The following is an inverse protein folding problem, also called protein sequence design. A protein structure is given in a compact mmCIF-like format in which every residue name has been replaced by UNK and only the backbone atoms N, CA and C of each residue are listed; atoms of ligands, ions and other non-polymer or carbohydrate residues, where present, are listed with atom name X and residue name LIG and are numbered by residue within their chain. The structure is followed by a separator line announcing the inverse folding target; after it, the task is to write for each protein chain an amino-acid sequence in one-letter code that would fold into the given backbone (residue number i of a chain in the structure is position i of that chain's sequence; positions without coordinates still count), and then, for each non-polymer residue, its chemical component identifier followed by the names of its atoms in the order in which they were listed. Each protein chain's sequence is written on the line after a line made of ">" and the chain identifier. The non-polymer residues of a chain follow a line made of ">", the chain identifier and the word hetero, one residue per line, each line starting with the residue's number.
data_IF_724208742723
#
_entry.id   IF_724208742723
#
_cell.length_a   1.000
_cell.length_b   1.000
_cell.length_c   1.000
_cell.angle_alpha   90.00
_cell.angle_beta   90.00
_cell.angle_gamma   90.00
#
_symmetry.space_group_name_H-M   'P 1'
#
loop_
_entity.id
_entity.type
_entity.pdbx_description
1 polymer ?
#
# COMPACT_ATOMS: atom_id res chain seq x y z
N UNK A 1 5.77 10.57 17.33
CA UNK A 1 5.58 9.33 18.24
C UNK A 1 6.67 8.17 17.60
N UNK A 2 7.22 7.61 18.47
CA UNK A 2 8.24 6.48 17.82
C UNK A 2 7.95 5.51 16.90
N UNK A 3 8.82 5.01 16.71
CA UNK A 3 8.19 3.73 16.16
C UNK A 3 7.80 2.50 16.50
N UNK A 4 8.23 2.63 17.80
CA UNK A 4 7.48 1.40 18.83
C UNK A 4 6.00 1.58 19.03
N UNK A 5 5.55 2.84 19.38
CA UNK A 5 4.28 3.32 19.89
C UNK A 5 3.48 3.16 18.32
N UNK A 6 3.63 3.33 17.31
CA UNK A 6 3.35 3.15 16.17
C UNK A 6 2.88 1.79 15.68
N UNK A 7 4.05 0.90 16.13
CA UNK A 7 3.86 -0.35 15.51
C UNK A 7 2.80 -1.10 17.12
N UNK A 8 2.85 -0.78 18.12
CA UNK A 8 1.80 -1.30 19.17
C UNK A 8 0.46 -0.74 18.99
N UNK A 9 0.33 0.88 17.96
CA UNK A 9 -0.86 1.09 17.66
C UNK A 9 -1.62 0.60 16.66
N UNK A 10 -0.77 0.22 15.59
CA UNK A 10 -0.80 -0.47 14.43
C UNK A 10 -1.49 -2.19 15.11
N UNK A 11 -0.95 -2.61 15.95
CA UNK A 11 -0.98 -3.96 16.60
C UNK A 11 -2.37 -3.99 17.29
N UNK A 12 -2.91 -3.05 17.87
CA UNK A 12 -3.99 -2.95 18.51
C UNK A 12 -5.55 -2.32 17.69
N UNK A 13 -4.91 -2.10 16.31
CA UNK A 13 -5.85 -1.64 15.38
C UNK A 13 -6.08 -2.80 14.38
N UNK A 14 -4.76 -3.41 14.34
CA UNK A 14 -5.04 -4.82 13.49
C UNK A 14 -5.96 -5.95 14.71
N UNK A 15 -5.25 -6.00 15.84
CA UNK A 15 -5.89 -6.81 17.14
C UNK A 15 -7.70 -6.31 17.13
N UNK A 16 -7.78 -5.66 17.57
CA UNK A 16 -9.41 -4.56 17.37
C UNK A 16 -10.47 -4.59 15.99
N UNK A 17 -9.65 -4.93 14.59
CA UNK A 17 -10.43 -5.50 13.61
C UNK A 17 -10.43 -6.61 13.58
N UNK A 18 -9.57 -7.51 13.70
CA UNK A 18 -9.57 -9.01 14.12
C UNK A 18 -10.71 -9.57 14.65
N UNK A 19 -10.57 -9.34 15.86
CA UNK A 19 -11.36 -9.53 17.16
C UNK A 19 -12.92 -9.00 16.68
N UNK A 20 -13.28 -7.67 16.11
CA UNK A 20 -14.53 -7.43 15.80
C UNK A 20 -14.99 -8.40 14.51
N UNK A 21 -14.58 -8.53 13.42
CA UNK A 21 -14.26 -9.31 12.69
C UNK A 21 -14.88 -11.06 13.20
N UNK A 22 -13.97 -11.17 14.07
CA UNK A 22 -14.03 -13.09 14.10
C UNK A 22 -15.51 -12.95 15.24
N UNK A 23 -16.12 -11.53 15.51
CA UNK A 23 -16.93 -11.51 16.94
C UNK A 23 -18.35 -11.73 15.72
N UNK A 24 -18.48 -11.03 14.61
CA UNK A 24 -19.20 -11.16 13.65
C UNK A 24 -19.52 -12.66 12.62
N UNK A 25 -17.79 -12.83 12.30
CA UNK A 25 -17.82 -13.79 11.17
C UNK A 25 -17.90 -15.07 12.24
N UNK A 26 -17.68 -15.75 12.99
CA UNK A 26 -17.71 -16.90 13.96
C UNK A 26 -18.92 -17.59 14.08
N UNK A 27 -20.03 -16.76 14.36
CA UNK A 27 -21.26 -17.22 14.62
C UNK A 27 -22.16 -17.34 13.20
N UNK A 28 -21.71 -17.12 11.96
CA UNK A 28 -22.13 -17.11 11.18
C UNK A 28 -22.90 -18.38 10.62
N UNK A 29 -23.98 -18.75 10.49
CA UNK A 29 -24.82 -19.48 9.77
C UNK A 29 -24.80 -19.82 8.30
N UNK A 30 -24.78 -21.32 7.67
CA UNK A 30 -24.77 -21.38 6.36
C UNK A 30 -25.27 -20.57 5.61
N UNK A 31 -26.70 -20.11 6.25
CA UNK A 31 -27.83 -19.75 4.98
C UNK A 31 -27.11 -17.99 5.06
N UNK A 32 -26.75 -17.49 6.08
CA UNK A 32 -26.04 -15.99 6.13
C UNK A 32 -24.86 -16.06 5.06
N UNK A 33 -24.13 -17.54 4.98
CA UNK A 33 -22.76 -17.55 3.67
C UNK A 33 -23.61 -17.10 2.38
N UNK A 34 -24.54 -18.02 2.06
CA UNK A 34 -25.11 -18.07 0.90
C UNK A 34 -25.82 -16.47 0.33
N UNK A 35 -26.58 -15.41 1.18
CA UNK A 35 -26.60 -14.74 0.97
C UNK A 35 -25.66 -13.65 0.67
N UNK A 36 -24.25 -13.63 1.55
CA UNK A 36 -23.32 -13.08 0.85
C UNK A 36 -22.66 -13.29 -0.67
N UNK A 37 -23.37 -14.26 -1.30
CA UNK A 37 -22.76 -14.66 -2.79
C UNK A 37 -22.79 -13.57 -3.45
N UNK A 38 -24.51 -12.94 -3.75
CA UNK A 38 -24.55 -11.76 -4.69
C UNK A 38 -22.84 -10.56 -4.49
N UNK A 39 -23.11 -10.50 -3.11
CA UNK A 39 -22.20 -9.27 -2.86
C UNK A 39 -20.39 -9.50 -3.16
N UNK A 40 -20.65 -11.14 -3.48
CA UNK A 40 -19.07 -11.75 -4.07
C UNK A 40 -18.70 -11.11 -5.06
N UNK A 41 -20.06 -11.78 -6.12
CA UNK A 41 -19.96 -10.92 -7.79
C UNK A 41 -19.87 -9.46 -8.11
N UNK A 42 -20.50 -8.50 -6.80
CA UNK A 42 -20.46 -7.11 -7.15
C UNK A 42 -18.99 -7.15 -6.55
N UNK A 43 -18.44 -6.91 -5.53
CA UNK A 43 -16.91 -7.04 -5.33
C UNK A 43 -15.72 -7.09 -5.99
N UNK A 44 -16.41 -8.77 -6.82
CA UNK A 44 -15.28 -8.98 -7.59
C UNK A 44 -15.34 -7.81 -9.28
N UNK A 45 -16.92 -7.83 -9.78
CA UNK A 45 -16.99 -7.03 -10.78
C UNK A 45 -16.10 -5.14 -10.41
N UNK A 46 -16.60 -4.36 -9.02
CA UNK A 46 -15.81 -3.39 -8.67
C UNK A 46 -14.32 -3.67 -8.67
N UNK A 47 -13.54 -4.18 -8.18
CA UNK A 47 -12.44 -4.84 -8.40
C UNK A 47 -11.85 -4.91 -9.45
N UNK A 48 -12.45 -5.68 -10.41
CA UNK A 48 -11.90 -5.42 -11.97
C UNK A 48 -12.06 -4.19 -12.34
N UNK A 49 -13.22 -3.40 -11.97
CA UNK A 49 -13.73 -2.05 -12.47
C UNK A 49 -12.57 -1.01 -11.82
N UNK A 50 -11.90 -0.67 -11.04
CA UNK A 50 -10.83 -0.33 -10.09
C UNK A 50 -9.60 -0.85 -10.67
N UNK A 51 -9.26 -2.32 -11.07
CA UNK A 51 -7.92 -2.69 -11.91
C UNK A 51 -7.75 -1.52 -13.02
N UNK A 52 -9.18 -1.09 -14.23
CA UNK A 52 -8.94 -0.34 -15.08
C UNK A 52 -9.10 1.23 -14.91
N UNK A 53 -9.63 1.39 -13.67
CA UNK A 53 -9.55 2.79 -14.03
C UNK A 53 -8.20 3.37 -13.22
N UNK A 54 -8.02 4.41 -14.17
CA UNK A 54 -6.72 5.49 -13.71
C UNK A 54 -6.82 6.39 -12.93
N UNK A 55 -6.60 6.84 -11.87
CA UNK A 55 -6.60 7.83 -10.76
C UNK A 55 -6.08 8.93 -11.34
N UNK A 56 -6.55 10.13 -11.34
CA UNK A 56 -5.90 11.57 -11.95
C UNK A 56 -4.84 11.47 -10.74
N UNK A 57 -3.37 11.95 -10.57
CA UNK A 57 -2.46 11.92 -10.00
C UNK A 57 -1.97 13.73 -10.16
N UNK A 58 -2.61 14.62 -9.01
CA UNK A 58 -1.95 15.79 -9.16
C UNK A 58 -1.64 15.61 -7.84
N UNK A 59 -1.04 15.33 -7.11
CA UNK A 59 -0.59 14.88 -5.67
C UNK A 59 0.85 15.68 -5.56
N UNK A 60 1.48 16.05 -4.25
CA UNK A 60 2.43 16.95 -4.01
C UNK A 60 3.13 15.90 -3.47
N UNK A 61 4.13 15.98 -2.84
CA UNK A 61 4.98 15.68 -2.04
C UNK A 61 4.98 16.57 -0.83
N UNK A 62 4.78 15.95 0.31
CA UNK A 62 4.46 16.77 1.39
C UNK A 62 5.75 16.77 2.23
N UNK A 63 6.28 17.78 3.05
CA UNK A 63 7.40 17.67 3.53
C UNK A 63 6.30 17.24 5.50
N UNK A 64 7.58 16.31 6.18
CA UNK A 64 7.03 15.75 7.33
C UNK A 64 8.00 15.86 8.19
N UNK A 65 7.77 16.17 9.00
CA UNK A 65 9.41 16.81 10.35
C UNK A 65 9.75 15.22 10.94
N UNK A 66 9.00 13.90 10.75
CA UNK A 66 9.04 12.88 11.71
C UNK A 66 8.38 12.13 10.43
N UNK A 67 9.50 11.13 9.42
CA UNK A 67 9.24 10.12 8.40
C UNK A 67 10.15 8.80 8.89
N UNK A 68 9.69 7.89 8.88
CA UNK A 68 10.35 6.28 8.95
C UNK A 68 11.77 6.46 8.13
N UNK A 69 12.58 6.66 8.17
CA UNK A 69 13.71 6.56 7.38
C UNK A 69 14.41 5.40 7.43
N UNK A 70 15.82 5.05 6.93
CA UNK A 70 16.25 3.32 6.59
C UNK A 70 16.37 3.01 8.34
N UNK A 71 17.31 4.01 9.03
CA UNK A 71 17.75 4.16 10.44
C UNK A 71 17.67 4.41 11.27
N UNK A 72 16.52 5.28 11.51
CA UNK A 72 16.03 6.38 12.36
C UNK A 72 14.34 7.16 11.74
N UNK A 73 14.03 7.36 12.52
CA UNK A 73 13.01 8.66 12.46
C UNK A 73 13.69 9.83 11.86
N UNK A 74 13.44 10.54 11.05
CA UNK A 74 14.04 11.43 10.42
C UNK A 74 13.48 12.65 9.63
N UNK A 75 13.66 13.58 9.43
CA UNK A 75 12.54 14.31 7.82
C UNK A 75 12.56 14.00 6.68
N UNK A 76 12.02 14.32 5.80
CA UNK A 76 11.29 13.78 4.62
C UNK A 76 10.34 14.47 3.74
N UNK A 77 10.06 14.28 2.49
CA UNK A 77 8.77 14.41 1.39
C UNK A 77 8.47 13.04 1.22
N UNK A 78 6.84 13.10 1.88
CA UNK A 78 6.10 12.01 1.66
C UNK A 78 5.03 11.84 0.76
N UNK A 79 4.59 11.21 -0.22
CA UNK A 79 4.25 11.05 -1.32
C UNK A 79 2.56 10.61 -0.75
N UNK A 80 1.24 11.57 -0.58
CA UNK A 80 0.17 11.20 -0.19
C UNK A 80 -0.37 9.83 -1.37
N UNK A 81 -1.51 8.81 -0.47
CA UNK A 81 -2.08 8.18 -1.13
C UNK A 81 -3.24 8.45 -2.39
N UNK A 82 -3.24 7.94 -3.16
CA UNK A 82 -4.19 8.48 -4.40
C UNK A 82 -5.59 7.78 -4.33
N UNK A 83 -6.65 8.19 -4.27
CA UNK A 83 -7.85 7.66 -4.34
C UNK A 83 -7.82 5.88 -5.08
N UNK A 84 -6.92 6.12 -5.83
CA UNK A 84 -7.06 4.27 -6.36
C UNK A 84 -5.99 3.69 -5.09
N UNK A 85 -4.96 3.93 -4.76
CA UNK A 85 -4.58 3.72 -3.31
C UNK A 85 -5.19 3.16 -2.25
N UNK A 86 -5.68 4.21 -2.20
CA UNK A 86 -7.34 4.17 -0.86
C UNK A 86 -8.67 2.85 -1.05
N UNK A 87 -8.70 3.12 -2.69
CA UNK A 87 -9.59 1.97 -2.78
C UNK A 87 -8.78 0.84 -2.43
N UNK A 88 -7.82 0.51 -3.07
CA UNK A 88 -7.02 -0.72 -2.98
C UNK A 88 -6.88 -1.37 -1.65
N UNK A 89 -7.04 -0.52 -0.59
CA UNK A 89 -6.40 -0.76 0.50
C UNK A 89 -7.49 -0.88 1.02
N UNK A 90 -9.35 -1.18 0.67
CA UNK A 90 -10.52 -1.18 1.00
C UNK A 90 -10.78 -2.05 0.50
N UNK A 91 -10.55 -2.50 -1.02
CA UNK A 91 -11.04 -3.46 -1.94
C UNK A 91 -10.31 -4.67 -1.94
N UNK A 92 -9.02 -4.89 -1.72
CA UNK A 92 -7.83 -5.98 -1.30
C UNK A 92 -8.21 -7.06 -0.45
N UNK A 93 -8.24 -6.22 0.59
CA UNK A 93 -8.70 -6.90 2.22
C UNK A 93 -10.80 -7.45 1.78
N UNK A 94 -11.45 -6.68 1.53
CA UNK A 94 -13.21 -7.02 1.46
C UNK A 94 -13.26 -8.21 0.44
N UNK A 95 -12.93 -7.74 -0.62
CA UNK A 95 -12.72 -9.28 -2.03
C UNK A 95 -12.12 -10.34 -1.66
N UNK A 96 -10.93 -10.41 -0.55
CA UNK A 96 -10.35 -11.62 -0.54
C UNK A 96 -11.13 -11.87 0.87
N UNK A 97 -11.52 -11.38 1.45
CA UNK A 97 -12.87 -11.98 2.85
C UNK A 97 -14.03 -12.24 1.91
N UNK A 98 -14.43 -11.78 0.94
CA UNK A 98 -15.41 -12.37 0.42
C UNK A 98 -15.49 -13.53 -0.13
N UNK A 99 -14.43 -13.41 -1.05
CA UNK A 99 -14.24 -14.78 -1.61
C UNK A 99 -13.93 -16.44 -0.86
N UNK A 100 -13.06 -15.85 0.04
CA UNK A 100 -12.94 -16.71 1.33
C UNK A 100 -13.95 -17.44 2.08
N UNK A 101 -14.93 -16.02 2.54
CA UNK A 101 -16.20 -16.80 2.88
C UNK A 101 -17.64 -17.51 2.01
N UNK A 102 -17.12 -17.12 0.33
CA UNK A 102 -17.46 -17.64 -0.88
C UNK A 102 -17.26 -19.11 -0.85
N UNK A 103 -16.32 -19.06 -0.51
CA UNK A 103 -15.12 -20.63 -0.85
C UNK A 103 -15.68 -21.63 0.10
N UNK A 104 -15.85 -21.17 1.57
CA UNK A 104 -15.88 -21.76 3.08
C UNK A 104 -17.46 -22.02 2.52
N UNK A 105 -18.46 -21.68 2.26
CA UNK A 105 -20.04 -21.29 2.00
C UNK A 105 -20.29 -22.77 0.95
N UNK A 106 -19.53 -22.78 0.73
CA UNK A 106 -19.68 -24.26 -0.43
C UNK A 106 -18.95 -25.88 -0.07
N UNK A 107 -18.49 -25.48 1.39
CA UNK A 107 -17.93 -26.71 2.24
C UNK A 107 -19.20 -27.26 2.45
N UNK A 108 -19.33 -28.94 2.46
CA UNK A 108 -20.46 -29.78 2.22
C UNK A 108 -20.82 -29.88 3.82
N UNK A 109 -21.86 -29.48 4.43
CA UNK A 109 -21.93 -29.83 5.87
C UNK A 109 -22.27 -31.73 6.09
N UNK A 110 -21.85 -32.26 5.00
CA UNK A 110 -21.76 -34.04 5.59
C UNK A 110 -20.21 -34.59 5.45
N UNK A 111 -19.14 -33.31 5.46
CA UNK A 111 -18.06 -33.60 5.49
C UNK A 111 -17.57 -33.55 7.44
N UNK A 112 -17.55 -34.43 8.01
CA UNK A 112 -17.30 -35.03 9.33
C UNK A 112 -16.24 -33.61 9.94
N UNK A 113 -15.25 -33.45 9.23
CA UNK A 113 -14.56 -32.04 9.67
C UNK A 113 -15.35 -30.78 9.56
N UNK A 114 -16.18 -30.65 8.88
CA UNK A 114 -16.66 -29.30 8.78
C UNK A 114 -17.52 -28.38 10.11
N UNK A 115 -18.15 -29.15 11.14
CA UNK A 115 -18.52 -28.55 12.42
C UNK A 115 -17.14 -27.46 13.33
N UNK A 116 -15.79 -28.50 12.79
CA UNK A 116 -14.98 -27.94 13.71
C UNK A 116 -14.19 -26.73 12.52
N UNK A 117 -13.98 -27.12 11.42
CA UNK A 117 -13.14 -26.32 10.33
C UNK A 117 -13.32 -25.05 10.10
N UNK A 118 -15.26 -25.00 9.77
CA UNK A 118 -15.52 -24.07 9.26
C UNK A 118 -15.15 -22.66 10.25
N UNK A 119 -15.31 -22.51 11.66
CA UNK A 119 -14.99 -21.71 12.60
C UNK A 119 -13.58 -21.27 12.82
N UNK A 120 -12.95 -22.50 12.29
CA UNK A 120 -11.42 -22.14 12.42
C UNK A 120 -11.04 -21.56 11.32
N UNK A 121 -11.42 -21.77 9.92
CA UNK A 121 -11.48 -20.77 8.81
C UNK A 121 -12.07 -19.34 8.59
N UNK A 122 -13.24 -19.11 9.15
CA UNK A 122 -13.86 -18.23 9.62
C UNK A 122 -12.80 -16.89 10.43
N UNK A 123 -12.18 -17.57 11.32
CA UNK A 123 -11.14 -16.83 12.54
C UNK A 123 -10.31 -16.56 11.73
N UNK A 124 -9.17 -17.69 10.66
CA UNK A 124 -8.55 -17.23 9.71
C UNK A 124 -8.41 -16.13 8.91
N UNK A 125 -9.98 -16.23 8.23
CA UNK A 125 -10.64 -14.71 7.32
C UNK A 125 -10.23 -13.93 8.40
N UNK A 126 -10.57 -13.77 10.03
CA UNK A 126 -10.80 -12.23 10.33
C UNK A 126 -9.00 -11.59 11.07
N UNK A 127 -8.72 -12.85 11.61
CA UNK A 127 -7.09 -12.93 11.01
C UNK A 127 -6.12 -12.01 10.46
N UNK A 128 -6.61 -12.42 9.29
CA UNK A 128 -6.39 -11.76 7.73
C UNK A 128 -6.83 -10.49 7.61
N UNK A 129 -7.80 -10.11 7.44
CA UNK A 129 -8.37 -8.90 8.04
C UNK A 129 -7.99 -7.38 9.27
N UNK A 130 -6.91 -7.89 10.31
CA UNK A 130 -6.71 -7.59 11.28
C UNK A 130 -5.07 -7.69 10.48
N UNK A 131 -4.29 -8.12 10.10
CA UNK A 131 -3.10 -8.49 9.72
C UNK A 131 -3.11 -7.31 8.37
N UNK A 132 -4.06 -7.41 7.42
CA UNK A 132 -4.01 -6.24 6.65
C UNK A 132 -4.17 -5.09 7.27
N UNK A 133 -4.33 -4.76 8.06
CA UNK A 133 -5.03 -3.31 8.63
C UNK A 133 -3.84 -3.13 9.79
N UNK A 134 -2.95 -4.14 10.33
CA UNK A 134 -1.78 -3.79 10.73
C UNK A 134 -0.75 -3.36 9.93
N UNK A 135 -0.82 -4.02 8.91
CA UNK A 135 0.18 -3.86 7.74
C UNK A 135 0.10 -2.05 7.49
N UNK A 136 -1.43 -2.32 7.02
CA UNK A 136 -1.18 -0.08 6.53
C UNK A 136 -1.45 0.25 7.42
N UNK A 137 -1.40 0.41 8.92
CA UNK A 137 -1.19 1.20 9.95
C UNK A 137 0.08 1.26 10.49
N UNK A 138 0.62 0.39 10.15
CA UNK A 138 2.43 0.49 10.35
C UNK A 138 2.88 0.77 8.86
N UNK A 139 2.49 1.71 8.15
CA UNK A 139 3.26 1.91 6.62
C UNK A 139 1.83 2.63 6.51
N UNK A 140 1.66 4.08 7.38
CA UNK A 140 1.43 5.00 6.17
C UNK A 140 2.21 5.95 5.39
N UNK A 141 2.33 6.28 4.52
CA UNK A 141 2.56 7.27 3.44
C UNK A 141 3.56 6.20 2.12
N UNK A 142 2.89 5.78 1.58
CA UNK A 142 3.91 4.79 0.99
C UNK A 142 5.53 4.97 0.20
N UNK A 143 5.36 6.24 -0.18
CA UNK A 143 6.64 6.71 -0.89
C UNK A 143 6.89 7.89 0.29
N UNK A 144 8.40 7.63 0.35
CA UNK A 144 8.69 8.53 1.87
C UNK A 144 10.38 8.82 1.14
N UNK A 145 10.60 9.98 0.99
CA UNK A 145 12.17 10.45 0.14
C UNK A 145 12.84 11.09 1.58
N UNK A 146 13.72 10.44 2.30
CA UNK A 146 14.22 10.91 3.38
C UNK A 146 16.08 11.12 2.93
N UNK A 147 17.06 11.40 4.24
CA UNK A 147 18.42 11.62 3.85
C UNK A 147 18.56 10.57 3.55
N UNK A 148 18.30 9.12 4.19
CA UNK A 148 19.17 8.68 4.34
C UNK A 148 18.66 7.68 2.81
N UNK A 149 17.32 7.62 2.84
CA UNK A 149 17.20 7.12 0.98
C UNK A 149 15.75 7.12 0.80
N UNK A 150 15.04 6.70 0.08
CA UNK A 150 14.07 6.62 -0.82
C UNK A 150 13.27 4.94 0.33
N UNK A 151 11.94 5.29 0.54
CA UNK A 151 11.45 3.81 1.00
C UNK A 151 9.60 4.40 0.27
N UNK A 152 9.41 2.61 -0.27
CA UNK A 152 7.88 2.21 -0.64
C UNK A 152 7.65 1.30 0.34
N UNK A 153 6.61 1.48 1.16
CA UNK A 153 5.84 0.61 2.08
C UNK A 153 6.87 -0.01 3.16
N UNK A 154 6.92 -1.42 3.14
CA UNK A 154 8.02 -1.95 3.59
C UNK A 154 9.71 -2.45 2.79
N UNK A 155 9.89 -1.79 1.57
CA UNK A 155 11.27 -1.77 0.88
C UNK A 155 11.55 -0.17 1.29
N UNK A 156 12.97 -0.88 1.44
CA UNK A 156 14.20 0.41 1.52
C UNK A 156 15.13 0.61 0.44
N UNK A 157 15.76 1.75 -0.51
CA UNK A 157 16.32 1.78 -0.90
C UNK A 157 17.25 2.88 -0.54
N UNK A 158 18.31 2.89 -0.60
CA UNK A 158 19.99 3.55 -0.16
C UNK A 158 19.92 4.37 -1.28
N UNK A 159 20.31 5.91 -1.14
CA UNK A 159 20.28 6.83 -2.14
C UNK A 159 21.60 6.17 -3.12
N UNK A 160 23.05 5.89 -2.08
CA UNK A 160 24.06 5.24 -2.78
C UNK A 160 23.78 4.45 -3.58
N UNK A 161 23.27 3.24 -3.37
CA UNK A 161 22.59 2.22 -4.63
C UNK A 161 21.83 3.04 -6.24
N UNK A 162 20.84 4.34 -5.35
CA UNK A 162 20.71 4.50 -6.45
C UNK A 162 21.34 5.19 -7.71
N UNK A 163 21.49 4.86 -8.96
CA UNK A 163 21.95 5.42 -10.06
C UNK A 163 21.30 6.06 -11.10
N UNK A 164 19.86 5.60 -11.20
CA UNK A 164 18.83 6.68 -11.85
C UNK A 164 17.37 6.21 -11.72
N UNK A 165 16.60 6.89 -11.68
CA UNK A 165 15.18 6.72 -11.35
C UNK A 165 14.67 7.07 -12.65
N UNK A 166 13.66 6.31 -13.54
CA UNK A 166 12.83 6.56 -14.19
C UNK A 166 11.00 6.20 -14.62
N UNK A 167 10.49 6.99 -14.81
CA UNK A 167 9.13 7.31 -14.86
C UNK A 167 8.67 6.33 -15.68
N UNK A 168 8.23 5.03 -15.89
CA UNK A 168 7.50 4.10 -16.88
C UNK A 168 6.71 4.31 -17.52
N UNK A 169 7.12 4.80 -18.61
CA UNK A 169 6.07 5.68 -19.51
C UNK A 169 5.62 4.84 -20.78
N UNK A 170 5.59 3.43 -20.87
CA UNK A 170 5.43 2.35 -21.64
C UNK A 170 4.37 1.03 -21.98
N UNK A 171 4.23 0.79 -20.91
CA UNK A 171 2.94 -0.55 -20.49
C UNK A 171 1.89 0.13 -19.26
N UNK A 172 1.35 -1.54 -18.73
CA UNK A 172 -0.05 -1.65 -18.07
C UNK A 172 0.46 -1.03 -16.41
N UNK A 173 1.84 -1.26 -16.54
CA UNK A 173 2.44 -1.18 -15.16
C UNK A 173 2.83 0.41 -14.85
N UNK A 174 2.15 1.10 -13.60
CA UNK A 174 2.53 2.41 -13.49
C UNK A 174 3.64 2.34 -12.35
N UNK A 175 4.10 3.62 -12.22
CA UNK A 175 5.31 4.13 -11.11
C UNK A 175 7.27 3.91 -11.70
N UNK A 176 7.92 4.14 -11.01
CA UNK A 176 9.61 4.79 -11.08
C UNK A 176 10.06 3.63 -11.19
N UNK A 177 10.96 3.02 -11.50
CA UNK A 177 11.79 1.88 -12.44
C UNK A 177 12.97 2.78 -11.29
N UNK A 178 13.87 2.25 -10.38
CA UNK A 178 14.56 2.40 -10.10
C UNK A 178 15.74 1.88 -10.42
N UNK A 179 17.19 2.07 -10.91
CA UNK A 179 18.08 1.41 -11.34
C UNK A 179 19.10 1.36 -9.80
N UNK A 180 19.62 0.10 -9.43
CA UNK A 180 20.36 -0.34 -8.54
C UNK A 180 21.66 0.01 -9.05
N UNK A 181 22.59 -0.18 -8.06
CA UNK A 181 24.47 -0.49 -8.00
C UNK A 181 24.54 -1.08 -6.51
N UNK A 182 24.92 -2.58 -6.27
CA UNK A 182 24.86 -3.85 -7.28
C UNK A 182 23.17 -3.54 -8.00
N UNK A 183 23.10 -3.85 -9.38
CA UNK A 183 21.69 -4.10 -10.54
C UNK A 183 20.83 -5.25 -9.43
N UNK A 184 19.42 -5.33 -9.26
CA UNK A 184 18.59 -6.19 -8.81
C UNK A 184 17.66 -6.40 -10.04
N UNK A 185 17.29 -7.44 -10.39
CA UNK A 185 16.41 -7.92 -11.06
C UNK A 185 15.50 -9.17 -10.09
N UNK A 186 14.23 -8.63 -10.53
CA UNK A 186 13.63 -8.07 -11.56
C UNK A 186 14.02 -6.15 -11.09
N UNK A 187 13.58 -5.18 -11.80
CA UNK A 187 14.27 -3.58 -11.28
C UNK A 187 13.20 -3.22 -10.37
N UNK A 188 13.92 -2.88 -8.87
CA UNK A 188 12.69 -2.20 -7.84
C UNK A 188 11.49 -0.82 -8.89
N UNK A 189 10.63 -1.15 -8.32
CA UNK A 189 9.60 -0.19 -8.40
C UNK A 189 9.09 0.63 -7.19
N UNK A 190 8.88 1.68 -7.73
CA UNK A 190 8.33 2.90 -6.50
C UNK A 190 7.40 3.71 -6.95
N UNK A 191 5.93 3.97 -6.06
CA UNK A 191 5.03 4.40 -6.66
C UNK A 191 3.80 4.04 -7.35
N UNK A 192 3.46 4.83 -8.55
CA UNK A 192 2.57 3.85 -9.26
C UNK A 192 1.19 4.45 -8.82
N UNK A 193 0.42 3.82 -9.43
CA UNK A 193 -1.34 4.28 -9.56
C UNK A 193 -1.70 5.09 -7.66
N UNK A 194 -1.20 3.93 -6.82
CA UNK A 194 -1.61 4.36 -5.85
C UNK A 194 -0.85 5.16 -5.10
N UNK A 195 -0.09 6.47 -5.76
CA UNK A 195 0.45 7.25 -5.09
C UNK A 195 -0.42 8.65 -5.50
N UNK A 196 -0.35 9.66 -5.10
CA UNK A 196 -1.44 10.96 -5.50
C UNK A 196 -0.79 11.50 -6.51
N UNK A 197 1.18 11.86 -6.30
CA UNK A 197 2.19 12.26 -6.97
C UNK A 197 2.18 11.68 -8.23
N UNK A 198 2.21 12.31 -9.57
CA UNK A 198 2.47 11.51 -10.78
C UNK A 198 3.95 10.85 -10.96
N UNK A 199 4.28 9.92 -11.37
CA UNK A 199 5.40 9.39 -11.73
C UNK A 199 6.65 10.20 -11.97
N UNK A 200 6.16 11.51 -13.46
CA UNK A 200 7.57 12.24 -13.80
C UNK A 200 7.82 12.95 -12.35
N UNK A 201 6.86 13.52 -11.76
CA UNK A 201 7.30 14.76 -10.24
C UNK A 201 8.20 13.47 -9.52
N UNK A 202 7.57 12.40 -9.21
CA UNK A 202 8.01 11.44 -8.24
C UNK A 202 9.51 11.11 -8.82
N UNK A 203 9.78 10.66 -9.92
CA UNK A 203 11.26 10.61 -10.61
C UNK A 203 11.83 11.64 -10.41
N UNK A 204 11.41 12.83 -11.08
CA UNK A 204 12.25 14.00 -10.76
C UNK A 204 13.06 14.20 -9.47
N UNK A 205 11.88 14.16 -8.47
CA UNK A 205 12.20 14.17 -7.07
C UNK A 205 13.51 13.47 -6.65
N UNK A 206 13.00 12.33 -6.91
CA UNK A 206 14.29 11.49 -6.71
C UNK A 206 15.87 11.60 -7.00
N UNK A 207 15.57 11.99 -8.27
CA UNK A 207 16.97 12.62 -9.41
C UNK A 207 17.41 13.85 -8.37
N UNK A 208 16.69 14.70 -8.27
CA UNK A 208 16.93 15.68 -7.45
C UNK A 208 17.72 15.55 -6.24
N UNK A 209 17.41 14.49 -5.63
CA UNK A 209 17.43 14.84 -3.57
C UNK A 209 18.74 13.36 -4.23
N UNK A 210 18.87 12.53 -4.73
CA UNK A 210 20.00 11.61 -5.22
C UNK A 210 21.20 12.43 -5.23
N UNK A 211 21.76 13.49 -5.61
CA UNK A 211 22.75 14.22 -5.60
C UNK A 211 22.86 15.24 -4.45
N UNK A 212 21.71 15.53 -3.95
CA UNK A 212 21.61 16.11 -2.28
C UNK A 212 20.97 15.80 -1.54
N UNK A 213 21.32 14.55 -0.72
CA UNK A 213 20.22 14.04 0.15
C UNK A 213 20.25 14.83 1.78
N UNK A 214 21.49 15.03 1.78
CA UNK A 214 21.23 16.24 3.03
C UNK A 214 20.23 17.42 3.11
N UNK A 215 20.17 18.10 1.69
CA UNK A 215 18.85 18.78 1.74
C UNK A 215 17.63 18.29 2.86
N UNK A 216 17.49 17.23 2.49
CA UNK A 216 16.57 16.54 2.92
C UNK A 216 16.62 16.50 5.10
N UNK A 217 17.65 17.15 4.98
CA UNK A 217 18.29 16.21 6.86
C UNK A 217 18.05 17.59 7.48
N UNK A 218 18.28 19.26 6.91
CA UNK A 218 18.28 20.23 7.37
C UNK A 218 17.01 20.54 8.16
N UNK A 219 15.68 19.65 8.44
CA UNK A 219 14.68 20.03 9.07
C UNK A 219 13.57 21.01 9.07
N UNK A 220 14.39 21.90 7.77
CA UNK A 220 13.66 23.07 6.84
C UNK A 220 12.32 22.23 5.81
N UNK A 221 11.13 22.88 5.16
CA UNK A 221 10.35 22.83 4.55
C UNK A 221 11.14 22.58 3.19
N UNK A 222 11.11 21.60 2.70
CA UNK A 222 12.10 21.64 1.00
C UNK A 222 10.81 21.06 0.36
N UNK A 223 10.41 22.14 -0.79
CA UNK A 223 9.88 22.15 -2.12
C UNK A 223 10.34 21.24 -3.18
N UNK A 224 10.18 19.69 -3.62
CA UNK A 224 10.46 19.08 -4.43
C UNK A 224 10.51 20.14 -5.71
N UNK A 225 11.48 19.65 -6.74
CA UNK A 225 11.57 20.57 -7.89
C UNK A 225 10.12 20.20 -9.06
N UNK A 226 9.00 20.93 -9.59
CA UNK A 226 8.53 20.63 -10.70
C UNK A 226 9.22 20.25 -11.51
N UNK A 227 8.80 19.03 -13.06
CA UNK A 227 9.15 18.50 -13.76
C UNK A 227 8.96 19.42 -15.12
N UNK A 228 9.89 19.64 -15.82
CA UNK A 228 10.12 20.34 -16.45
C UNK A 228 8.67 20.34 -17.98
N UNK A 229 7.75 21.44 -17.72
CA UNK A 229 6.86 21.69 -18.84
C UNK A 229 7.40 21.15 -20.37
N UNK A 230 7.32 20.56 -20.48
CA UNK A 230 8.04 20.20 -22.27
C UNK A 230 6.74 21.13 -23.24
N UNK A 231 7.35 21.92 -23.70
CA UNK A 231 6.01 23.06 -24.70
C UNK A 231 5.52 22.37 -25.24
N UNK A 232 4.26 22.38 -25.73
CA UNK A 232 3.17 21.68 -26.18
C UNK A 232 3.13 22.21 -27.88
N UNK A 233 4.50 21.69 -28.53
CA UNK A 233 4.87 21.87 -30.07
C UNK A 233 5.99 22.10 -30.45
N UNK A 234 6.06 21.38 -31.30
CA UNK A 234 7.38 20.89 -32.02
C UNK A 234 6.47 19.75 -33.47
#
# INVERSE_FOLDING_TARGET
>A
MSLASRRLLALLLGGAVAAVAARILVPMSRADLTDLRGLVWLATGVHLAQQHWRPRRTGRLVWRARVAGHTAIEPGLVAGRSPAGWLMLAAGPAAGALLALGVISTLPDRWGWVPVGRPVLLAAVALGLGWAVYRQARFTGQVALTASGVRDGGDRYQWAEIRTARPVSRDREDGVSLHLDPARLPRPRVGGREVAVSDERLAAAIEHFRTRPEALAVGLPVTPPEPAVEPAGG
#
